data_IF_707774417321
#
_entry.id   IF_707774417321
#
_cell.length_a   1.000
_cell.length_b   1.000
_cell.length_c   1.000
_cell.angle_alpha   90.00
_cell.angle_beta   90.00
_cell.angle_gamma   90.00
#
_symmetry.space_group_name_H-M   'P 1'
#
loop_
_entity.id
_entity.type
_entity.pdbx_description
1 polymer ?
#
# COMPACT_ATOMS: atom_id res chain seq x y z
N UNK A 1 -14.95 16.83 9.25
CA UNK A 1 -13.18 16.80 9.17
C UNK A 1 -13.24 17.53 10.48
N UNK A 2 -13.72 18.08 10.88
CA UNK A 2 -13.16 19.39 11.99
C UNK A 2 -12.97 18.97 13.26
N UNK A 3 -12.38 17.55 13.60
CA UNK A 3 -12.11 17.54 14.68
C UNK A 3 -10.57 16.10 14.68
N UNK A 4 -9.85 15.94 13.24
CA UNK A 4 -8.67 15.22 13.12
C UNK A 4 -7.71 16.39 13.11
N UNK A 5 -6.10 16.13 14.14
CA UNK A 5 -5.09 17.00 13.97
C UNK A 5 -4.46 16.35 12.78
N UNK A 6 -4.03 17.56 12.19
CA UNK A 6 -3.01 17.96 10.94
C UNK A 6 -1.69 17.64 11.43
N UNK A 7 -0.92 18.08 12.72
CA UNK A 7 -0.10 17.64 13.31
C UNK A 7 0.50 16.72 13.84
N UNK A 8 1.60 16.17 13.76
CA UNK A 8 2.30 14.97 14.35
C UNK A 8 2.90 15.80 15.97
N UNK A 9 2.16 15.36 17.31
CA UNK A 9 2.74 14.95 18.09
C UNK A 9 3.85 15.11 18.70
N UNK A 10 4.12 15.11 20.46
CA UNK A 10 5.75 14.18 20.68
C UNK A 10 6.15 12.56 20.75
N UNK A 11 4.66 12.04 20.99
CA UNK A 11 4.06 10.74 20.97
C UNK A 11 5.11 9.99 19.48
N UNK A 12 5.11 11.12 18.49
CA UNK A 12 5.81 10.44 17.12
C UNK A 12 6.99 10.63 17.32
N UNK A 13 7.94 11.05 18.44
CA UNK A 13 9.56 11.51 18.20
C UNK A 13 10.20 9.86 18.34
N UNK A 14 9.56 9.36 19.21
CA UNK A 14 10.00 7.33 19.06
C UNK A 14 9.92 6.74 17.51
N UNK A 15 9.49 7.30 16.45
CA UNK A 15 9.13 6.23 15.60
C UNK A 15 9.90 5.98 14.75
N UNK A 16 10.61 4.71 14.63
CA UNK A 16 12.24 4.46 13.64
C UNK A 16 11.14 3.59 12.87
N UNK A 17 10.13 3.54 11.95
CA UNK A 17 9.65 2.66 10.73
C UNK A 17 8.59 3.16 10.44
N UNK A 18 8.43 3.33 9.26
CA UNK A 18 7.76 4.64 8.53
C UNK A 18 7.11 3.48 7.01
N UNK A 19 6.02 2.84 7.46
CA UNK A 19 5.35 2.01 7.13
C UNK A 19 4.40 3.08 5.49
N UNK A 20 4.79 2.79 4.77
CA UNK A 20 3.64 3.58 3.47
C UNK A 20 2.98 2.78 2.31
N UNK A 21 1.66 3.34 2.11
CA UNK A 21 1.50 3.13 0.37
C UNK A 21 1.84 3.59 -0.32
N UNK A 22 1.78 3.62 -1.75
CA UNK A 22 2.76 3.81 -2.48
C UNK A 22 1.58 5.01 -3.58
N UNK A 23 0.45 4.65 -4.32
CA UNK A 23 -0.44 4.89 -5.13
C UNK A 23 -1.03 6.22 -4.36
N UNK A 24 -1.00 7.56 -5.24
CA UNK A 24 -1.52 8.90 -4.50
C UNK A 24 -1.20 8.87 -3.35
N UNK A 25 -0.10 8.61 -2.66
CA UNK A 25 0.23 8.17 -0.92
C UNK A 25 2.04 8.86 -1.13
N UNK A 26 2.42 8.50 -1.77
CA UNK A 26 3.91 8.54 -2.33
C UNK A 26 3.81 9.52 -3.63
N UNK A 27 3.07 8.06 -4.50
CA UNK A 27 2.59 9.25 -5.91
C UNK A 27 1.69 10.44 -5.51
N UNK A 28 1.25 11.47 -6.68
CA UNK A 28 -0.11 11.94 -6.83
C UNK A 28 -0.40 12.38 -8.61
N UNK A 29 -1.32 11.73 -8.93
CA UNK A 29 -2.22 11.70 -10.34
C UNK A 29 -0.94 11.06 -10.85
N UNK A 30 -0.63 9.99 -10.70
CA UNK A 30 0.34 8.93 -11.64
C UNK A 30 1.97 9.29 -11.30
N UNK A 31 2.47 10.15 -10.82
CA UNK A 31 3.44 11.26 -11.15
C UNK A 31 4.23 10.97 -9.73
N UNK A 32 5.49 10.41 -9.27
CA UNK A 32 6.44 10.84 -8.23
C UNK A 32 7.03 12.74 -8.00
N UNK A 33 6.51 12.76 -7.03
CA UNK A 33 6.98 14.06 -7.04
C UNK A 33 7.82 14.19 -6.40
N UNK A 34 9.45 15.32 -6.83
CA UNK A 34 10.78 15.42 -6.48
C UNK A 34 10.88 15.43 -4.76
N UNK A 35 10.11 16.37 -3.96
CA UNK A 35 9.70 16.16 -2.65
C UNK A 35 9.35 14.65 -1.96
N UNK A 36 8.77 13.76 -2.72
CA UNK A 36 8.75 12.92 -2.19
C UNK A 36 9.88 11.70 -1.91
N UNK A 37 10.59 12.10 -2.91
CA UNK A 37 12.26 11.38 -3.69
C UNK A 37 12.81 11.65 -2.23
N UNK A 38 13.01 12.96 -1.77
CA UNK A 38 13.69 14.19 -0.87
C UNK A 38 13.03 13.53 0.55
N UNK A 39 11.80 13.31 0.42
CA UNK A 39 11.60 12.97 2.18
C UNK A 39 11.69 11.87 2.38
N UNK A 40 11.67 10.56 1.54
CA UNK A 40 12.01 8.94 1.41
C UNK A 40 13.71 9.23 1.91
N UNK A 41 14.45 9.96 1.22
CA UNK A 41 15.94 10.27 1.22
C UNK A 41 16.47 10.71 2.53
N UNK A 42 15.34 11.85 3.16
CA UNK A 42 15.89 12.27 4.22
C UNK A 42 14.86 11.68 5.70
N UNK A 43 14.42 10.54 5.74
CA UNK A 43 14.33 9.23 6.64
C UNK A 43 15.26 8.05 6.61
N UNK A 44 16.19 8.04 5.91
CA UNK A 44 16.74 7.01 4.98
C UNK A 44 18.11 7.88 5.88
N UNK A 45 18.29 8.70 5.66
CA UNK A 45 19.48 9.91 6.49
C UNK A 45 19.19 10.03 8.28
N UNK A 46 18.05 9.68 8.61
CA UNK A 46 17.65 10.39 10.00
C UNK A 46 17.39 8.68 10.32
N UNK A 47 18.65 7.94 9.69
CA UNK A 47 18.10 6.60 10.37
C UNK A 47 17.20 5.67 10.52
N UNK A 48 15.49 6.20 9.67
CA UNK A 48 14.42 5.34 9.42
C UNK A 48 13.87 4.61 8.48
N UNK A 49 13.78 3.21 9.12
CA UNK A 49 13.39 2.35 8.00
C UNK A 49 11.80 2.91 7.60
N UNK A 50 12.03 2.48 5.80
CA UNK A 50 11.05 3.12 5.26
C UNK A 50 10.48 1.46 4.36
N UNK A 51 9.38 1.27 4.82
CA UNK A 51 8.36 -0.22 3.95
C UNK A 51 7.60 0.42 3.36
N UNK A 52 7.41 0.60 1.97
CA UNK A 52 6.35 0.48 0.99
C UNK A 52 5.25 -0.58 1.21
N UNK A 53 3.76 -0.67 1.15
CA UNK A 53 3.60 -1.48 0.92
C UNK A 53 2.02 -1.10 0.15
N UNK A 54 1.79 -1.71 -1.23
CA UNK A 54 1.64 -1.68 -2.47
C UNK A 54 0.39 -2.76 -2.72
N UNK A 55 -0.21 -2.32 -3.28
CA UNK A 55 -0.82 -3.32 -4.48
C UNK A 55 -0.66 -3.15 -5.62
N UNK A 56 0.79 -2.55 -6.08
CA UNK A 56 0.96 -2.40 -7.64
C UNK A 56 1.61 -4.20 -8.02
N UNK A 57 2.26 -4.12 -9.37
CA UNK A 57 2.82 -5.61 -9.35
C UNK A 57 3.88 -5.81 -9.32
N UNK A 58 4.67 -6.95 -9.31
CA UNK A 58 5.96 -7.11 -8.57
C UNK A 58 7.25 -6.26 -9.78
N UNK A 59 6.97 -6.05 -11.03
CA UNK A 59 7.39 -5.44 -12.09
C UNK A 59 7.70 -3.70 -11.44
N UNK A 60 6.56 -3.22 -10.18
CA UNK A 60 7.07 -2.31 -10.26
C UNK A 60 7.78 -1.79 -8.57
N UNK A 61 7.45 -3.16 -7.98
CA UNK A 61 7.88 -3.43 -6.41
C UNK A 61 9.55 -3.70 -6.80
N UNK A 62 10.39 -4.25 -8.12
CA UNK A 62 11.60 -4.60 -8.14
C UNK A 62 11.85 -2.99 -8.52
N UNK A 63 11.26 -2.10 -9.19
CA UNK A 63 11.47 -0.85 -9.59
C UNK A 63 11.71 -0.12 -8.51
N UNK A 64 10.73 0.13 -7.74
CA UNK A 64 10.75 0.39 -6.22
C UNK A 64 11.87 0.46 -5.45
N UNK A 65 11.77 -0.69 -5.22
CA UNK A 65 12.61 -1.81 -4.00
C UNK A 65 14.35 -1.35 -4.94
N UNK A 66 14.54 -1.33 -6.27
CA UNK A 66 16.08 -0.80 -6.58
C UNK A 66 16.82 0.34 -6.83
N UNK A 67 15.33 1.43 -6.74
CA UNK A 67 15.72 2.63 -7.15
C UNK A 67 15.42 3.94 -5.99
N UNK A 68 14.20 3.35 -5.48
CA UNK A 68 13.61 4.20 -4.55
C UNK A 68 14.49 3.91 -3.24
N UNK A 69 14.61 5.60 -2.40
CA UNK A 69 15.28 5.29 -1.06
C UNK A 69 14.09 4.42 -0.07
N UNK A 70 13.79 3.18 -0.15
CA UNK A 70 13.41 2.56 0.81
C UNK A 70 14.04 1.03 1.19
N UNK A 71 13.78 0.66 2.11
CA UNK A 71 14.98 -0.96 2.54
C UNK A 71 14.05 -1.84 2.37
N UNK A 72 12.14 -1.74 2.21
CA UNK A 72 11.25 -3.15 2.05
C UNK A 72 10.42 -2.65 1.10
N UNK A 73 9.60 -3.23 -0.24
CA UNK A 73 8.55 -3.35 -0.74
C UNK A 73 7.56 -4.34 -0.72
N UNK A 74 6.43 -4.41 0.09
CA UNK A 74 5.44 -5.48 0.45
C UNK A 74 4.51 -5.38 -1.10
N UNK A 75 4.77 -6.25 -2.16
CA UNK A 75 3.68 -5.84 -3.76
C UNK A 75 2.20 -7.07 -3.51
N UNK A 76 1.71 -6.56 -3.95
CA UNK A 76 0.29 -7.50 -4.74
C UNK A 76 -0.22 -7.36 -2.82
N UNK A 77 -0.58 -5.95 -2.43
CA UNK A 77 -1.20 -6.39 -1.12
C UNK A 77 -0.37 -7.35 -0.05
N UNK A 78 1.09 -7.55 0.14
CA UNK A 78 1.61 -8.42 0.67
C UNK A 78 1.82 -9.56 0.04
N UNK A 79 1.41 -10.07 -1.01
CA UNK A 79 1.39 -11.71 -1.28
C UNK A 79 2.87 -12.53 -1.41
N UNK A 80 3.44 -10.68 -1.54
CA UNK A 80 5.53 -11.50 -1.21
C UNK A 80 6.16 -9.50 -0.84
N UNK A 81 7.82 -9.89 -0.51
CA UNK A 81 8.40 -9.19 0.53
C UNK A 81 9.87 -9.00 -0.83
N UNK A 82 10.08 -7.72 -1.41
CA UNK A 82 10.94 -7.27 -1.53
C UNK A 82 11.92 -6.34 -0.92
N UNK A 83 13.25 -6.99 -0.46
CA UNK A 83 14.04 -6.25 0.61
C UNK A 83 15.25 -6.32 0.01
N UNK A 84 15.80 -5.18 -0.08
CA UNK A 84 17.22 -4.42 -0.17
C UNK A 84 18.10 -5.26 0.84
N UNK A 85 18.92 -5.85 0.74
CA UNK A 85 20.29 -6.58 1.64
C UNK A 85 21.34 -5.45 1.04
N UNK A 86 22.16 -5.75 2.18
CA UNK A 86 23.53 -4.46 1.71
C UNK A 86 24.07 -4.85 0.16
N UNK A 87 23.88 -5.88 -0.43
CA UNK A 87 24.32 -6.20 -1.75
C UNK A 87 23.50 -6.42 -2.60
N UNK A 88 21.92 -7.05 -2.07
CA UNK A 88 21.69 -7.49 -3.20
C UNK A 88 20.17 -7.50 -3.34
N UNK A 89 19.32 -7.57 -3.86
CA UNK A 89 17.31 -7.59 -3.68
C UNK A 89 16.85 -9.03 -3.44
N UNK A 90 16.03 -9.25 -2.42
CA UNK A 90 15.76 -10.71 -2.37
C UNK A 90 14.19 -10.47 -2.49
N UNK A 91 13.21 -11.06 -3.20
CA UNK A 91 12.31 -12.04 -3.28
C UNK A 91 11.50 -13.57 -2.17
N UNK A 92 10.85 -12.83 -1.35
CA UNK A 92 10.43 -13.66 -0.32
C UNK A 92 8.37 -13.88 -0.83
N UNK A 93 8.01 -15.07 -0.30
CA UNK A 93 6.57 -14.76 -0.30
C UNK A 93 5.96 -16.22 0.64
N UNK A 94 5.26 -16.59 1.59
CA UNK A 94 5.03 -17.43 2.56
C UNK A 94 4.72 -18.71 1.87
N UNK A 95 3.97 -18.71 0.81
CA UNK A 95 3.10 -20.00 0.15
C UNK A 95 4.55 -20.18 -1.33
N UNK A 96 5.56 -19.71 -1.14
CA UNK A 96 6.09 -19.82 -2.26
C UNK A 96 6.02 -19.36 -3.63
N UNK A 97 6.76 -18.51 -4.36
CA UNK A 97 6.77 -17.95 -5.81
C UNK A 97 5.50 -19.55 -6.61
N UNK A 98 5.85 -20.22 -6.80
CA UNK A 98 5.52 -21.61 -8.01
C UNK A 98 3.85 -22.04 -7.53
N UNK A 99 3.48 -21.95 -6.46
CA UNK A 99 2.18 -21.66 -5.37
C UNK A 99 1.52 -20.25 -6.00
N UNK A 100 2.18 -19.02 -5.59
CA UNK A 100 1.42 -18.16 -6.06
C UNK A 100 0.87 -17.69 -7.64
N UNK A 101 1.91 -18.61 -8.51
CA UNK A 101 1.35 -18.69 -9.94
C UNK A 101 0.53 -19.71 -10.12
N UNK A 102 0.86 -20.64 -10.19
CA UNK A 102 -0.44 -21.88 -10.01
C UNK A 102 -2.28 -21.03 -9.49
N UNK A 103 -1.97 -20.76 -8.58
CA UNK A 103 -3.19 -19.95 -7.91
C UNK A 103 -3.82 -18.39 -8.95
N UNK A 104 -2.73 -17.76 -9.00
CA UNK A 104 -3.19 -16.57 -9.90
C UNK A 104 -3.70 -17.04 -11.43
N UNK A 105 -3.02 -18.04 -12.11
CA UNK A 105 -3.26 -18.65 -13.49
C UNK A 105 -4.59 -19.28 -13.56
N UNK A 106 -4.96 -20.31 -12.70
CA UNK A 106 -6.31 -20.28 -12.12
C UNK A 106 -7.16 -19.12 -12.18
N UNK A 107 -7.51 -17.84 -11.26
CA UNK A 107 -7.91 -17.05 -10.58
C UNK A 107 -8.04 -16.30 -11.92
N UNK A 108 -6.95 -15.93 -12.52
CA UNK A 108 -6.82 -15.50 -14.27
C UNK A 108 -8.25 -15.96 -15.56
N UNK A 109 -7.70 -17.20 -15.13
CA UNK A 109 -8.90 -17.84 -15.97
C UNK A 109 -10.67 -17.74 -15.72
N UNK A 110 -10.96 -17.50 -14.32
CA UNK A 110 -12.01 -17.09 -13.70
C UNK A 110 -12.66 -15.64 -13.75
N UNK A 111 -11.86 -15.11 -13.74
CA UNK A 111 -12.04 -13.63 -13.62
C UNK A 111 -11.97 -13.02 -15.10
N UNK A 112 -11.57 -13.59 -16.46
CA UNK A 112 -11.50 -13.60 -17.86
C UNK A 112 -13.20 -13.96 -17.74
N UNK A 113 -13.47 -15.07 -17.81
CA UNK A 113 -15.16 -15.65 -17.35
C UNK A 113 -15.91 -14.86 -16.84
N UNK A 114 -15.75 -13.87 -15.87
CA UNK A 114 -16.40 -12.96 -14.96
C UNK A 114 -16.42 -11.80 -16.52
N UNK A 115 -15.30 -11.38 -16.53
CA UNK A 115 -15.04 -10.28 -18.07
C UNK A 115 -16.06 -10.53 -19.10
N UNK A 116 -16.72 -11.44 -19.55
CA UNK A 116 -17.49 -11.81 -20.46
C UNK A 116 -18.64 -10.85 -20.56
N UNK A 117 -19.21 -10.67 -19.34
CA UNK A 117 -20.41 -10.12 -19.08
C UNK A 117 -20.23 -8.42 -18.84
N UNK A 118 -18.62 -7.97 -19.37
CA UNK A 118 -18.31 -6.56 -19.39
C UNK A 118 -17.56 -6.35 -20.69
N UNK A 119 -17.78 -6.01 -21.47
CA UNK A 119 -16.55 -5.89 -22.76
C UNK A 119 -15.83 -5.00 -23.03
N UNK A 120 -16.25 -3.93 -22.15
CA UNK A 120 -15.62 -2.80 -22.26
C UNK A 120 -14.35 -3.08 -20.98
N UNK A 121 -13.98 -4.08 -20.04
CA UNK A 121 -13.27 -4.05 -19.09
C UNK A 121 -12.21 -4.81 -20.13
N UNK A 122 -10.99 -4.80 -19.34
CA UNK A 122 -9.64 -5.80 -19.41
C UNK A 122 -9.10 -6.03 -18.50
N UNK A 123 -8.46 -6.86 -18.58
CA UNK A 123 -6.82 -6.73 -17.50
C UNK A 123 -6.14 -5.65 -17.57
N UNK A 124 -5.34 -5.34 -16.36
CA UNK A 124 -4.42 -4.54 -16.38
C UNK A 124 -3.29 -5.20 -17.63
N UNK A 125 -2.91 -3.34 -18.06
CA UNK A 125 -1.56 -3.88 -19.06
C UNK A 125 -0.28 -4.95 -18.33
N UNK A 126 -0.06 -3.84 -16.75
CA UNK A 126 0.72 -4.78 -16.29
C UNK A 126 0.62 -6.26 -15.43
N UNK A 127 -0.36 -6.85 -15.94
CA UNK A 127 -0.94 -8.24 -15.28
C UNK A 127 0.32 -9.17 -15.51
N UNK A 128 1.08 -9.11 -16.78
CA UNK A 128 2.35 -9.86 -17.06
C UNK A 128 3.23 -9.59 -16.14
N UNK A 129 2.94 -8.78 -15.44
CA UNK A 129 4.21 -8.72 -13.94
C UNK A 129 3.73 -9.02 -13.06
N UNK A 130 2.75 -9.38 -12.56
CA UNK A 130 2.22 -9.93 -11.21
C UNK A 130 2.12 -11.14 -11.12
N UNK A 131 2.75 -11.60 -9.98
CA UNK A 131 3.02 -12.74 -9.76
C UNK A 131 2.20 -13.71 -8.69
N UNK A 132 0.95 -13.22 -8.58
CA UNK A 132 -0.01 -13.49 -7.32
C UNK A 132 -1.43 -12.90 -8.14
N UNK A 133 -1.52 -11.73 -7.48
CA UNK A 133 -2.77 -11.22 -8.49
C UNK A 133 -3.34 -11.06 -9.51
N UNK A 134 -4.80 -10.99 -9.95
CA UNK A 134 -5.35 -10.38 -11.28
C UNK A 134 -6.31 -9.25 -10.90
N UNK A 135 -5.53 -8.43 -11.82
CA UNK A 135 -6.13 -6.57 -11.52
C UNK A 135 -6.71 -6.76 -12.87
N UNK A 136 -7.75 -5.93 -12.68
CA UNK A 136 -9.06 -5.49 -13.94
C UNK A 136 -9.19 -3.69 -13.61
N UNK A 137 -8.30 -3.32 -14.80
CA UNK A 137 -8.65 -1.66 -15.12
C UNK A 137 -9.96 -1.13 -14.95
N UNK A 138 -10.23 -0.50 -13.96
CA UNK A 138 -11.37 0.35 -13.89
C UNK A 138 -10.98 2.36 -14.00
N UNK A 139 -10.05 2.66 -14.32
CA UNK A 139 -9.49 3.98 -13.83
C UNK A 139 -8.33 4.20 -14.47
N UNK A 140 -7.36 3.46 -14.45
CA UNK A 140 -5.57 3.41 -15.27
C UNK A 140 -5.77 4.23 -16.33
N UNK A 141 -5.88 3.12 -17.64
CA UNK A 141 -5.60 3.79 -19.01
C UNK A 141 -7.15 3.22 -19.66
N UNK A 142 -8.25 4.26 -18.80
CA UNK A 142 -9.43 4.13 -19.08
C UNK A 142 -10.01 5.00 -18.34
N UNK A 143 -11.51 5.66 -19.00
CA UNK A 143 -12.13 6.62 -18.33
C UNK A 143 -12.62 6.12 -16.94
N UNK A 144 -13.31 5.97 -15.70
CA UNK A 144 -13.37 6.01 -14.48
C UNK A 144 -14.71 4.50 -14.51
N UNK A 145 -14.31 3.49 -14.41
CA UNK A 145 -15.80 2.64 -13.77
C UNK A 145 -17.08 3.39 -13.25
N UNK A 146 -18.19 2.93 -13.28
CA UNK A 146 -19.12 3.28 -12.43
C UNK A 146 -19.12 2.42 -11.26
N UNK A 147 -19.34 3.21 -9.82
CA UNK A 147 -19.30 2.30 -8.40
C UNK A 147 -19.85 1.12 -8.55
N UNK A 148 -21.32 1.12 -8.99
CA UNK A 148 -21.77 -0.15 -9.09
C UNK A 148 -21.38 -1.23 -10.06
N UNK A 149 -20.71 -0.91 -10.93
CA UNK A 149 -20.32 -1.97 -11.77
C UNK A 149 -19.13 -2.84 -11.03
N UNK A 150 -18.40 -1.96 -10.28
CA UNK A 150 -17.04 -2.56 -9.58
C UNK A 150 -17.87 -3.40 -8.39
N UNK A 151 -18.29 -2.57 -7.70
CA UNK A 151 -19.09 -3.24 -6.63
C UNK A 151 -19.80 -4.74 -6.95
N UNK A 152 -20.24 -4.87 -8.76
CA UNK A 152 -20.86 -6.21 -9.07
C UNK A 152 -19.57 -7.21 -9.32
N UNK A 153 -18.65 -6.71 -9.72
CA UNK A 153 -17.64 -7.43 -10.34
C UNK A 153 -17.20 -8.06 -8.90
N UNK A 154 -16.48 -7.44 -8.15
CA UNK A 154 -16.06 -7.52 -6.81
C UNK A 154 -16.99 -8.33 -6.31
N UNK A 155 -18.17 -8.95 -5.85
CA UNK A 155 -19.51 -9.59 -5.36
C UNK A 155 -18.57 -10.87 -6.02
N UNK A 156 -18.81 -10.53 -7.54
CA UNK A 156 -18.97 -11.64 -8.10
C UNK A 156 -17.09 -12.31 -7.92
N UNK A 157 -16.15 -11.99 -7.66
CA UNK A 157 -14.96 -12.26 -7.62
C UNK A 157 -15.16 -13.13 -6.19
N UNK A 158 -15.68 -12.21 -4.93
CA UNK A 158 -16.06 -12.83 -3.92
C UNK A 158 -16.68 -14.38 -3.80
N UNK A 159 -17.87 -14.84 -4.41
CA UNK A 159 -18.56 -15.57 -4.79
C UNK A 159 -17.72 -16.41 -5.59
N UNK A 160 -16.17 -16.62 -6.11
CA UNK A 160 -15.11 -17.77 -6.36
C UNK A 160 -14.55 -18.26 -5.18
N UNK A 161 -14.56 -17.69 -3.89
CA UNK A 161 -14.35 -17.50 -2.51
C UNK A 161 -12.16 -16.90 -2.86
N UNK A 162 -12.43 -16.10 -3.39
CA UNK A 162 -11.25 -15.00 -4.00
C UNK A 162 -11.55 -13.76 -2.92
N UNK A 163 -10.48 -12.71 -2.41
CA UNK A 163 -10.22 -11.91 -2.10
C UNK A 163 -10.33 -10.85 -3.45
N UNK A 164 -10.99 -9.81 -2.81
CA UNK A 164 -11.06 -8.95 -4.37
C UNK A 164 -10.90 -7.50 -3.04
N UNK A 165 -10.19 -5.88 -3.43
CA UNK A 165 -10.31 -4.87 -3.04
C UNK A 165 -10.36 -4.03 -4.68
N UNK A 166 -10.76 -2.84 -4.80
CA UNK A 166 -10.57 -1.99 -5.37
C UNK A 166 -10.28 -0.69 -4.67
N UNK A 167 -9.13 0.10 -5.61
CA UNK A 167 -8.26 0.92 -5.45
C UNK A 167 -9.36 2.17 -6.16
N UNK A 168 -8.77 3.03 -6.21
CA UNK A 168 -9.04 4.08 -7.10
C UNK A 168 -9.09 4.54 -9.22
N UNK A 169 -8.40 3.02 -9.10
CA UNK A 169 -7.83 2.90 -10.76
C UNK A 169 -7.88 1.15 -10.47
N UNK A 170 -7.80 0.17 -9.87
CA UNK A 170 -8.20 -0.87 -10.06
C UNK A 170 -8.89 -1.65 -9.44
N UNK A 171 -9.45 -2.94 -10.04
CA UNK A 171 -9.96 -4.06 -8.46
C UNK A 171 -8.76 -5.00 -8.79
N UNK A 172 -8.31 -5.31 -7.74
CA UNK A 172 -7.42 -6.32 -7.43
C UNK A 172 -7.81 -7.84 -6.77
N UNK A 173 -7.64 -8.49 -7.21
CA UNK A 173 -8.17 -10.15 -6.76
C UNK A 173 -7.09 -11.40 -6.60
N UNK A 174 -6.69 -11.91 -5.36
CA UNK A 174 -6.08 -13.32 -5.15
C UNK A 174 -6.56 -14.00 -4.55
N UNK A 175 -5.95 -15.18 -4.43
CA UNK A 175 -6.24 -16.34 -3.56
C UNK A 175 -5.34 -16.44 -2.54
N UNK A 176 -5.63 -17.03 -1.13
CA UNK A 176 -4.78 -16.69 -0.67
C UNK A 176 -5.00 -15.79 0.89
N UNK A 177 -4.12 -15.96 1.60
CA UNK A 177 -4.68 -14.77 3.30
C UNK A 177 -4.23 -13.51 3.38
N UNK A 178 -3.29 -13.77 2.72
CA UNK A 178 -1.90 -12.17 2.74
C UNK A 178 -3.04 -10.95 2.57
N UNK A 179 -2.44 -9.79 3.45
CA UNK A 179 -2.63 -8.48 3.63
C UNK A 179 -2.08 -7.84 3.91
N UNK A 180 -1.82 -6.24 3.69
CA UNK A 180 -1.27 -5.58 3.83
C UNK A 180 -0.58 -5.38 5.16
N UNK A 181 -2.04 -5.70 6.53
CA UNK A 181 -1.49 -5.56 7.39
C UNK A 181 -0.92 -7.21 8.14
N UNK A 182 -1.89 -8.42 7.56
CA UNK A 182 -1.00 -9.52 7.89
C UNK A 182 0.51 -9.33 7.54
N UNK A 183 1.25 -9.04 6.45
CA UNK A 183 2.53 -9.10 6.02
C UNK A 183 3.29 -8.34 6.24
N UNK A 184 3.27 -6.87 6.79
CA UNK A 184 3.96 -6.03 7.41
C UNK A 184 4.13 -6.09 9.11
N UNK A 185 2.93 -6.84 9.58
CA UNK A 185 2.92 -7.53 10.97
C UNK A 185 3.72 -8.55 11.18
N UNK A 186 3.91 -9.38 10.24
CA UNK A 186 4.63 -10.54 10.01
C UNK A 186 6.16 -10.22 9.97
N UNK A 187 6.65 -9.01 9.22
CA UNK A 187 7.47 -8.37 8.68
C UNK A 187 8.13 -7.88 9.60
N UNK A 188 8.21 -6.92 10.66
CA UNK A 188 8.27 -6.56 11.25
C UNK A 188 8.29 -7.09 12.60
N UNK A 189 8.06 -8.15 13.13
CA UNK A 189 8.49 -9.86 13.91
C UNK A 189 9.26 -10.27 13.60
N UNK A 190 9.78 -10.55 12.04
CA UNK A 190 11.06 -11.08 11.41
C UNK A 190 12.01 -9.75 12.10
N UNK A 191 11.53 -9.25 11.79
CA UNK A 191 13.16 -8.10 12.07
C UNK A 191 13.31 -8.12 13.50
N UNK A 192 12.38 -8.41 14.20
CA UNK A 192 13.30 -8.69 15.57
C UNK A 192 12.42 -7.63 16.70
N UNK A 193 10.91 -6.97 16.23
CA UNK A 193 10.12 -6.24 16.50
C UNK A 193 9.29 -7.09 17.37
N UNK A 194 9.24 -6.50 18.86
CA UNK A 194 7.91 -6.85 19.92
C UNK A 194 6.86 -6.44 19.35
N UNK A 195 5.73 -6.82 19.86
CA UNK A 195 4.18 -6.16 19.12
C UNK A 195 4.47 -4.64 20.13
N UNK A 196 4.66 -4.75 21.42
CA UNK A 196 5.30 -3.39 21.87
C UNK A 196 5.64 -2.17 21.26
N UNK A 197 6.77 -2.78 20.68
CA UNK A 197 7.68 -1.92 19.95
C UNK A 197 6.83 -1.55 18.46
N UNK A 198 6.53 -2.84 18.33
CA UNK A 198 5.64 -2.25 16.49
C UNK A 198 4.36 -1.16 16.65
N UNK A 199 3.90 -1.24 17.86
CA UNK A 199 2.46 -0.01 18.23
C UNK A 199 3.41 1.00 18.83
N UNK A 200 4.55 1.31 19.69
CA UNK A 200 5.32 2.58 19.90
C UNK A 200 5.90 2.64 18.75
N UNK A 201 6.94 2.60 17.62
CA UNK A 201 7.69 2.53 16.71
C UNK A 201 7.25 2.98 15.85
N UNK A 202 6.25 2.01 15.40
CA UNK A 202 5.85 1.89 13.32
C UNK A 202 4.90 2.83 13.58
N UNK A 203 4.86 3.31 12.12
CA UNK A 203 3.72 4.15 12.16
C UNK A 203 3.28 3.79 10.34
N UNK A 204 2.32 4.14 10.11
CA UNK A 204 1.38 3.94 8.91
C UNK A 204 0.83 5.50 8.28
N UNK A 205 1.06 5.49 6.80
CA UNK A 205 0.97 6.20 6.01
C UNK A 205 0.06 5.78 4.32
N UNK A 206 -1.46 6.31 4.84
CA UNK A 206 -1.95 5.93 3.44
C UNK A 206 -3.07 7.12 2.98
N UNK A 207 -3.45 6.52 1.98
CA UNK A 207 -4.32 7.32 1.55
C UNK A 207 -5.68 6.88 0.73
N UNK A 208 -5.98 5.29 1.32
CA UNK A 208 -7.61 4.67 0.71
C UNK A 208 -8.34 3.67 1.57
N UNK A 209 -9.08 3.02 0.89
CA UNK A 209 -9.92 2.23 1.60
C UNK A 209 -8.86 0.98 1.81
N UNK A 210 -7.90 0.41 0.95
CA UNK A 210 -7.47 -0.65 1.11
C UNK A 210 -6.03 -0.32 2.46
N UNK A 211 -6.22 0.77 2.80
CA UNK A 211 -5.59 1.13 4.18
C UNK A 211 -5.77 1.28 5.62
N UNK A 212 -7.23 1.00 5.67
CA UNK A 212 -8.16 1.33 7.28
C UNK A 212 -8.19 0.02 7.65
N UNK A 213 -7.34 -1.22 7.08
CA UNK A 213 -6.92 -2.19 7.79
C UNK A 213 -5.41 -1.72 9.01
N UNK A 214 -4.68 -1.07 8.25
CA UNK A 214 -3.05 -0.67 8.86
C UNK A 214 -3.50 0.55 9.52
N UNK A 215 -4.57 1.58 9.53
CA UNK A 215 -5.20 2.51 10.20
C UNK A 215 -5.68 2.18 11.92
N UNK A 216 -6.42 0.96 11.55
CA UNK A 216 -6.49 0.35 12.81
C UNK A 216 -6.09 -0.43 13.56
N UNK A 217 -5.26 -0.69 12.81
CA UNK A 217 -3.68 -1.91 13.51
C UNK A 217 -2.66 -0.92 14.20
N UNK A 218 -2.16 0.00 13.45
CA UNK A 218 -1.08 0.72 13.93
C UNK A 218 -1.83 2.29 14.51
N UNK A 219 -1.77 2.25 16.15
CA UNK A 219 -2.00 3.52 16.85
C UNK A 219 -1.22 5.16 15.87
N UNK A 220 -0.24 5.02 15.57
CA UNK A 220 0.61 6.18 14.63
C UNK A 220 0.16 6.12 12.99
N UNK A 221 -1.18 6.45 12.97
CA UNK A 221 -1.48 6.56 11.44
C UNK A 221 -1.60 7.71 10.84
N UNK A 222 -1.62 7.83 9.86
CA UNK A 222 -1.17 9.34 8.68
C UNK A 222 -2.37 9.21 7.91
N UNK A 223 -2.72 9.71 7.28
CA UNK A 223 -3.77 9.86 6.15
C UNK A 223 -2.92 10.96 5.52
N UNK A 224 -3.01 11.08 4.04
CA UNK A 224 -2.54 12.37 3.31
C UNK A 224 -3.65 13.02 2.85
N UNK A 225 -3.56 13.66 2.40
CA UNK A 225 -5.18 14.80 1.96
C UNK A 225 -6.44 14.37 1.19
N UNK A 226 -5.97 12.84 0.47
CA UNK A 226 -7.13 12.54 -0.46
C UNK A 226 -7.77 11.81 0.29
N UNK A 227 -7.38 11.49 1.64
CA UNK A 227 -8.20 10.25 2.31
C UNK A 227 -9.50 10.67 2.78
N UNK A 228 -9.58 11.76 2.29
CA UNK A 228 -10.81 12.68 2.53
C UNK A 228 -11.92 12.11 1.27
N UNK A 229 -11.62 11.97 0.45
CA UNK A 229 -12.34 11.40 -0.58
C UNK A 229 -13.20 9.53 -0.17
N UNK A 230 -12.43 9.19 0.80
CA UNK A 230 -13.01 7.87 1.22
C UNK A 230 -13.55 8.22 2.58
N UNK A 231 -13.73 9.25 3.53
CA UNK A 231 -13.31 9.52 5.13
C UNK A 231 -14.84 9.04 5.25
N UNK A 232 -16.03 9.29 4.95
CA UNK A 232 -17.17 8.60 5.32
C UNK A 232 -17.61 7.30 4.75
N UNK A 233 -17.19 6.55 4.27
CA UNK A 233 -17.03 4.82 3.88
C UNK A 233 -15.52 4.48 4.66
N UNK A 234 -14.61 5.02 5.21
CA UNK A 234 -13.66 4.41 6.63
C UNK A 234 -14.24 4.13 7.73
N UNK A 235 -14.75 2.62 7.73
CA UNK A 235 -14.63 1.97 9.65
C UNK A 235 -13.61 2.15 10.32
N UNK A 236 -12.17 2.35 9.81
CA UNK A 236 -11.20 2.40 10.67
C UNK A 236 -10.52 3.60 10.37
N UNK A 237 -10.35 5.12 10.88
CA UNK A 237 -9.75 5.78 10.48
C UNK A 237 -8.25 6.83 11.11
N UNK A 238 -7.50 6.80 10.04
CA UNK A 238 -6.04 7.63 10.58
C UNK A 238 -5.73 8.11 11.57
N UNK A 239 -5.31 8.71 12.63
CA UNK A 239 -5.36 9.57 13.82
C UNK A 239 -4.66 10.77 13.87
N UNK A 240 -4.16 10.58 12.48
CA UNK A 240 -3.59 12.35 11.79
C UNK A 240 -4.11 12.57 10.63
N UNK A 241 -4.51 13.77 9.83
CA UNK A 241 -4.67 13.89 8.31
C UNK A 241 -3.95 14.80 8.04
N UNK A 242 -2.82 14.84 7.49
CA UNK A 242 -1.72 15.79 6.78
C UNK A 242 -2.83 16.79 5.57
N UNK A 243 -2.00 17.87 5.70
CA UNK A 243 -3.10 18.81 5.22
C UNK A 243 -2.94 19.39 3.19
N UNK A 244 -1.60 18.19 2.55
CA UNK A 244 -1.19 18.24 1.57
C UNK A 244 -1.78 16.86 0.83
N UNK A 245 -2.37 16.48 -0.39
CA UNK A 245 -2.54 15.26 -0.77
C UNK A 245 -0.99 14.71 -1.27
N UNK A 246 -1.57 13.30 -1.49
CA UNK A 246 -0.46 12.35 -2.20
C UNK A 246 1.09 13.08 -1.62
N UNK A 247 2.02 12.57 -2.63
CA UNK A 247 3.53 12.53 -2.37
C UNK A 247 3.89 13.96 -1.62
N UNK A 248 3.24 15.21 -1.96
CA UNK A 248 3.12 16.46 -0.99
C UNK A 248 2.94 16.36 0.64
N UNK A 249 1.64 15.64 0.45
CA UNK A 249 1.56 15.35 1.98
C UNK A 249 2.47 14.15 2.91
N UNK A 250 2.76 12.77 2.12
CA UNK A 250 4.10 12.27 2.62
C UNK A 250 5.08 13.49 2.71
N UNK A 251 5.75 14.34 2.28
CA UNK A 251 6.86 14.85 1.91
C UNK A 251 7.19 16.07 3.48
N UNK A 252 5.09 16.15 3.88
CA UNK A 252 4.65 17.24 4.78
C UNK A 252 4.70 16.07 6.00
N UNK A 253 4.35 14.91 6.27
CA UNK A 253 4.57 14.08 7.05
C UNK A 253 5.42 14.09 7.77
N UNK A 254 6.46 13.64 6.71
CA UNK A 254 8.44 13.58 6.79
C UNK A 254 8.77 14.49 7.76
N UNK A 255 8.99 16.00 6.56
CA UNK A 255 9.26 17.46 7.98
C UNK A 255 8.77 17.29 9.03
N UNK A 256 7.43 17.12 9.33
CA UNK A 256 7.10 16.89 10.86
C UNK A 256 7.25 16.28 12.16
N UNK A 257 7.81 14.87 11.28
CA UNK A 257 8.47 13.52 11.84
C UNK A 257 9.91 13.70 12.06
N UNK A 258 10.33 14.59 11.32
CA UNK A 258 11.73 14.66 11.28
C UNK A 258 12.19 16.22 12.48
N UNK A 259 11.19 16.74 12.38
CA UNK A 259 11.35 17.87 13.29
C UNK A 259 11.52 17.44 15.12
N UNK A 260 10.23 16.72 14.95
CA UNK A 260 9.93 15.95 16.90
C UNK A 260 11.83 15.49 17.05
N UNK A 261 12.34 14.60 16.37
CA UNK A 261 13.80 13.78 16.66
C UNK A 261 14.49 14.98 16.57
N UNK A 262 14.54 15.93 16.02
CA UNK A 262 15.81 17.08 16.16
C UNK A 262 15.98 17.76 17.67
N UNK A 263 14.34 17.49 18.15
CA UNK A 263 14.03 18.35 19.76
C UNK A 263 14.45 17.29 20.85
N UNK A 264 14.89 15.73 20.35
CA UNK A 264 15.14 15.04 21.14
C UNK A 264 16.60 14.45 21.62
#
# INVERSE_FOLDING_TARGET
MKSVPNQLNANWACVDWVLTDVDDTLTWQGKLPPETLIALNDLQQAGITVIAVTGACAGWCDHIAQLWPVDAVLGENGAFIMEKQSSYLTLQADDGLETLKERQTRLKSQVLEILKDYPELSLTLDQSYRLCEVSIDIGQNRPKLDSGITDDIIAKIHALGAHATASSIHINAWYGQHSKKQTSMAFLKDKGLSEKEIFSRCCYVGDSLNDQQMFATLPKSAGVQNINHYWDKLSAKPSVVIDRPGGYGFAEFTRQLLALKSTT
#
